data_IF_289051875080
#
_entry.id   IF_289051875080
#
_cell.length_a   1.000
_cell.length_b   1.000
_cell.length_c   1.000
_cell.angle_alpha   90.00
_cell.angle_beta   90.00
_cell.angle_gamma   90.00
#
_symmetry.space_group_name_H-M   'P 1'
#
loop_
_entity.id
_entity.type
_entity.pdbx_description
1 polymer ?
#
# COMPACT_ATOMS: atom_id res chain seq x y z
N UNK A 1 -1.84 -0.09 -23.81
CA UNK A 1 -1.96 -1.46 -23.63
C UNK A 1 -1.44 -1.53 -22.66
N UNK A 2 -2.01 -1.10 -21.37
CA UNK A 2 -1.75 -0.40 -20.07
C UNK A 2 -1.73 -1.98 -19.41
N UNK A 3 -0.96 -2.25 -18.20
CA UNK A 3 -0.59 -3.10 -17.44
C UNK A 3 -1.73 -3.31 -16.16
N UNK A 4 -2.33 -4.68 -16.50
CA UNK A 4 -2.99 -4.64 -15.03
C UNK A 4 -2.50 -4.91 -13.78
N UNK A 5 -2.73 -3.65 -12.89
CA UNK A 5 -1.91 -3.59 -11.44
C UNK A 5 -2.73 -4.83 -10.51
N UNK A 6 -1.88 -5.98 -10.17
CA UNK A 6 -2.25 -7.29 -9.76
C UNK A 6 -2.60 -7.12 -8.55
N UNK A 7 -3.79 -7.45 -8.22
CA UNK A 7 -4.30 -7.60 -6.74
C UNK A 7 -3.71 -8.92 -6.17
N UNK A 8 -2.57 -8.52 -5.82
CA UNK A 8 -2.20 -10.14 -4.61
C UNK A 8 -1.09 -9.09 -4.10
N UNK A 9 -1.62 -9.51 -2.55
CA UNK A 9 -1.60 -8.93 -1.66
C UNK A 9 0.46 -9.24 -1.29
N UNK A 10 1.16 -8.12 -1.09
CA UNK A 10 2.70 -8.02 -0.79
C UNK A 10 2.77 -9.14 0.11
N UNK A 11 3.81 -10.25 -0.53
CA UNK A 11 3.95 -11.64 0.11
C UNK A 11 4.99 -10.81 0.84
N UNK A 12 5.12 -11.12 2.19
CA UNK A 12 6.68 -10.68 2.90
C UNK A 12 6.95 -12.14 2.81
N UNK A 13 6.82 -13.15 2.54
CA UNK A 13 7.62 -14.27 2.46
C UNK A 13 9.42 -14.40 1.70
N UNK A 14 9.40 -13.38 1.63
CA UNK A 14 10.84 -12.86 0.99
C UNK A 14 11.66 -13.34 2.22
N UNK A 15 11.64 -12.87 3.53
CA UNK A 15 12.14 -12.50 4.28
C UNK A 15 12.79 -13.82 5.12
N UNK A 16 11.57 -14.47 5.25
CA UNK A 16 11.78 -16.03 5.65
C UNK A 16 12.77 -16.87 4.96
N UNK A 17 12.55 -16.70 3.12
CA UNK A 17 13.21 -17.37 2.09
C UNK A 17 14.88 -17.02 1.99
N UNK A 18 14.59 -15.32 2.63
CA UNK A 18 16.01 -14.76 2.76
C UNK A 18 16.95 -15.48 3.87
N UNK A 19 16.29 -15.74 4.55
CA UNK A 19 17.32 -16.35 5.86
C UNK A 19 17.64 -17.67 5.68
N UNK A 20 16.98 -18.58 5.21
CA UNK A 20 17.06 -19.78 4.66
C UNK A 20 18.30 -19.62 3.75
N UNK A 21 17.81 -19.00 2.96
CA UNK A 21 19.18 -18.31 1.92
C UNK A 21 20.53 -18.17 2.28
N UNK A 22 20.52 -17.03 3.17
CA UNK A 22 21.67 -16.80 3.66
C UNK A 22 22.23 -17.73 4.87
N UNK A 23 21.50 -18.63 5.14
CA UNK A 23 22.21 -19.64 6.53
C UNK A 23 22.96 -21.03 5.65
N UNK A 24 22.00 -21.63 3.92
CA UNK A 24 22.50 -22.54 3.57
C UNK A 24 23.88 -21.66 2.27
N UNK A 25 24.20 -20.42 2.12
CA UNK A 25 25.46 -19.82 1.74
C UNK A 25 26.61 -19.67 3.13
N UNK A 26 26.11 -19.53 4.08
CA UNK A 26 26.98 -19.60 5.60
C UNK A 26 27.62 -20.53 5.41
N UNK A 27 27.48 -21.82 5.16
CA UNK A 27 27.74 -23.21 4.78
C UNK A 27 28.82 -23.45 3.85
N UNK A 28 28.65 -22.93 2.86
CA UNK A 28 29.42 -23.56 1.78
C UNK A 28 30.40 -22.48 0.86
N UNK A 29 30.87 -21.63 1.50
CA UNK A 29 31.50 -21.05 0.24
C UNK A 29 32.52 -19.84 1.38
N UNK A 30 33.58 -20.10 1.15
CA UNK A 30 34.78 -18.74 1.66
C UNK A 30 33.97 -17.53 1.46
N UNK A 31 33.05 -16.88 2.16
CA UNK A 31 32.02 -15.36 2.29
C UNK A 31 33.29 -14.10 1.75
N UNK A 32 33.60 -13.56 0.74
CA UNK A 32 34.37 -12.20 1.35
C UNK A 32 33.32 -11.30 2.07
N UNK A 33 33.85 -11.04 2.97
CA UNK A 33 33.11 -10.25 3.87
C UNK A 33 32.61 -8.97 3.26
N UNK A 34 33.52 -8.44 2.22
CA UNK A 34 33.44 -7.48 2.20
C UNK A 34 32.30 -6.96 1.48
N UNK A 35 31.56 -7.79 0.44
CA UNK A 35 30.05 -8.03 0.00
C UNK A 35 28.80 -7.89 1.02
N UNK A 36 28.88 -8.68 2.08
CA UNK A 36 27.91 -8.95 3.54
C UNK A 36 28.20 -7.75 3.96
N UNK A 37 29.21 -6.84 3.95
CA UNK A 37 29.26 -5.69 4.67
C UNK A 37 28.25 -4.45 3.99
N UNK A 38 28.50 -4.53 2.46
CA UNK A 38 28.27 -3.84 1.40
C UNK A 38 26.42 -3.44 0.96
N UNK A 39 25.85 -4.78 1.44
CA UNK A 39 24.89 -5.82 1.20
C UNK A 39 23.91 -4.77 2.50
N UNK A 40 24.49 -4.67 4.18
CA UNK A 40 23.96 -4.33 5.23
C UNK A 40 23.83 -2.78 5.08
N UNK A 41 24.66 -2.27 4.24
CA UNK A 41 25.12 -0.73 4.15
C UNK A 41 23.73 -0.53 3.48
N UNK A 42 23.37 -0.94 2.03
CA UNK A 42 22.43 -0.89 1.41
C UNK A 42 21.72 -1.33 2.00
N UNK A 43 21.18 -2.24 2.75
CA UNK A 43 19.52 -2.36 3.44
C UNK A 43 19.34 -1.21 4.01
N UNK A 44 20.03 -0.77 5.27
CA UNK A 44 20.60 0.27 6.05
C UNK A 44 19.89 1.57 5.00
N UNK A 45 20.52 1.79 4.37
CA UNK A 45 19.80 2.99 3.38
C UNK A 45 18.23 2.94 2.43
N UNK A 46 17.81 1.62 2.25
CA UNK A 46 16.98 1.71 1.80
C UNK A 46 15.52 1.94 3.05
N UNK A 47 15.71 1.34 4.09
CA UNK A 47 15.38 1.11 5.68
C UNK A 47 15.46 2.67 5.65
N UNK A 48 16.48 3.73 5.49
CA UNK A 48 15.93 4.93 6.43
C UNK A 48 15.33 6.24 5.18
N UNK A 49 15.84 5.19 4.26
CA UNK A 49 15.05 6.40 2.83
C UNK A 49 13.55 6.05 3.13
N UNK A 50 13.11 5.00 3.18
CA UNK A 50 11.98 4.70 3.33
C UNK A 50 11.07 4.77 4.69
N UNK A 51 11.76 4.78 5.43
CA UNK A 51 11.46 5.29 7.05
C UNK A 51 10.30 5.94 6.92
N UNK A 52 9.92 6.87 6.24
CA UNK A 52 8.66 7.87 6.17
C UNK A 52 7.79 7.62 5.45
N UNK A 53 8.01 6.26 4.68
CA UNK A 53 6.82 5.52 4.11
C UNK A 53 6.20 4.50 4.82
N UNK A 54 6.80 4.03 5.77
CA UNK A 54 6.02 3.05 6.63
C UNK A 54 5.05 4.22 7.40
N UNK A 55 5.24 5.62 7.75
CA UNK A 55 3.80 6.59 7.94
C UNK A 55 2.82 6.68 7.55
N UNK A 56 3.11 6.79 6.00
CA UNK A 56 2.02 6.79 4.47
C UNK A 56 1.20 5.41 4.39
N UNK A 57 2.23 4.05 5.00
CA UNK A 57 1.71 3.10 4.66
C UNK A 57 0.01 2.45 5.01
N UNK A 58 -0.67 3.46 6.25
CA UNK A 58 -1.52 2.93 6.30
C UNK A 58 -2.45 3.61 5.52
N UNK A 59 -2.38 4.82 4.93
CA UNK A 59 -2.97 5.82 3.80
C UNK A 59 -3.27 4.86 2.56
N UNK A 60 -1.78 4.55 2.12
CA UNK A 60 -1.74 3.60 1.14
C UNK A 60 -2.74 2.13 1.12
N UNK A 61 -2.47 1.19 2.18
CA UNK A 61 -3.22 0.16 2.91
C UNK A 61 -4.94 0.64 2.84
N UNK A 62 -5.42 1.36 3.07
CA UNK A 62 -6.52 2.29 3.04
C UNK A 62 -6.83 2.13 1.14
N UNK A 63 -5.90 3.16 0.81
CA UNK A 63 -6.43 3.58 -0.43
C UNK A 63 -5.99 2.09 -1.83
N UNK A 64 -5.56 1.30 -1.62
CA UNK A 64 -5.30 0.40 -2.39
C UNK A 64 -7.13 -0.64 -1.91
N UNK A 65 -7.51 -1.01 -0.43
CA UNK A 65 -8.32 -1.76 -0.89
C UNK A 65 -9.12 -0.84 0.67
N UNK A 66 -10.45 -0.44 0.49
CA UNK A 66 -10.90 0.50 1.71
C UNK A 66 -11.85 -0.94 2.56
N UNK A 67 -11.80 -2.32 1.65
CA UNK A 67 -13.42 -3.12 1.68
C UNK A 67 -12.44 -4.45 2.86
N UNK A 68 -11.29 -4.66 3.14
CA UNK A 68 -10.40 -5.65 3.51
C UNK A 68 -10.29 -5.11 5.00
N UNK A 69 -10.57 -6.09 6.29
CA UNK A 69 -10.77 -5.55 7.57
C UNK A 69 -9.18 -6.21 8.35
N UNK A 70 -8.46 -6.74 7.04
CA UNK A 70 -7.07 -6.51 7.88
C UNK A 70 -5.87 -5.97 7.07
N UNK A 71 -6.35 -4.75 6.17
CA UNK A 71 -5.86 -3.69 5.39
C UNK A 71 -5.76 -3.11 6.66
N UNK A 72 -6.35 -2.41 7.73
CA UNK A 72 -6.51 -1.62 9.39
C UNK A 72 -7.70 -2.61 10.05
N UNK A 73 -7.01 -2.77 10.87
CA UNK A 73 -8.21 -2.43 12.11
C UNK A 73 -8.20 -0.74 12.29
N UNK A 74 -9.43 -0.92 12.32
CA UNK A 74 -9.83 0.71 12.20
C UNK A 74 -9.18 1.90 13.17
N UNK A 75 -9.22 1.03 14.67
CA UNK A 75 -8.00 1.56 15.47
C UNK A 75 -7.07 2.19 14.86
N UNK A 76 -6.45 1.67 13.97
CA UNK A 76 -4.81 2.09 12.77
C UNK A 76 -4.81 3.23 11.44
N UNK A 77 -6.80 3.30 11.69
CA UNK A 77 -6.84 4.21 10.27
C UNK A 77 -6.94 5.98 11.31
N UNK A 78 -6.68 6.77 10.46
CA UNK A 78 -6.85 8.21 11.17
C UNK A 78 -8.24 8.51 11.90
N UNK A 79 -8.40 9.21 12.67
CA UNK A 79 -9.73 9.57 13.44
C UNK A 79 -10.64 9.92 12.65
N UNK A 80 -10.05 10.77 11.38
CA UNK A 80 -11.04 11.73 10.20
C UNK A 80 -11.94 10.77 9.36
N UNK A 81 -11.00 9.07 9.54
CA UNK A 81 -11.01 8.35 8.16
C UNK A 81 -12.43 7.29 8.51
N UNK A 82 -12.09 7.05 10.25
CA UNK A 82 -13.02 5.69 10.66
C UNK A 82 -14.12 5.58 10.28
N UNK A 83 -14.81 6.64 10.72
CA UNK A 83 -16.38 6.49 10.20
C UNK A 83 -16.51 6.38 8.50
N UNK A 84 -15.98 7.33 8.19
CA UNK A 84 -15.91 5.87 6.39
C UNK A 84 -15.86 5.46 6.17
N UNK A 85 -15.01 4.80 6.51
CA UNK A 85 -14.43 3.59 6.73
C UNK A 85 -15.43 2.26 6.90
N UNK A 86 -16.05 2.73 8.05
CA UNK A 86 -17.06 1.78 8.20
C UNK A 86 -18.40 1.88 7.61
N UNK A 87 -18.71 3.35 7.04
CA UNK A 87 -19.71 2.79 6.22
C UNK A 87 -19.55 2.28 4.60
N UNK A 88 -18.49 3.04 4.14
CA UNK A 88 -17.57 2.29 2.87
C UNK A 88 -17.94 0.59 3.00
N UNK A 89 -17.37 0.00 4.22
CA UNK A 89 -17.20 -1.44 4.10
C UNK A 89 -18.14 -2.10 4.17
N UNK A 90 -19.40 -1.77 4.80
CA UNK A 90 -20.77 -1.92 4.59
C UNK A 90 -21.84 -1.76 3.46
N UNK A 91 -21.58 -1.17 2.66
CA UNK A 91 -22.12 -0.62 1.47
C UNK A 91 -21.39 -1.90 0.58
N UNK A 92 -22.85 -2.83 0.32
CA UNK A 92 -22.01 -3.95 -0.76
C UNK A 92 -22.38 -3.44 -2.17
N UNK A 93 -23.53 -2.60 -2.53
CA UNK A 93 -22.65 -1.65 -3.56
C UNK A 93 -21.55 -0.97 -4.41
N UNK A 94 -21.48 -0.42 -3.29
CA UNK A 94 -19.60 -0.09 -3.32
C UNK A 94 -18.69 -1.06 -3.61
N UNK A 95 -18.77 -1.97 -2.87
CA UNK A 95 -17.99 -3.29 -3.26
C UNK A 95 -17.79 -3.76 -4.04
N UNK A 96 -18.93 -3.47 -4.71
CA UNK A 96 -19.41 -4.66 -6.19
C UNK A 96 -18.96 -3.06 -7.51
N UNK A 97 -19.18 -1.86 -7.40
CA UNK A 97 -18.45 -1.05 -8.15
C UNK A 97 -16.64 -1.05 -8.04
N UNK A 98 -15.98 -1.36 -6.91
CA UNK A 98 -14.53 -1.79 -6.55
C UNK A 98 -14.09 -2.32 -6.93
N UNK A 99 -14.78 -3.99 -7.29
CA UNK A 99 -14.34 -5.28 -7.71
C UNK A 99 -14.48 -5.19 -9.30
N UNK A 100 -15.60 -4.82 -10.07
CA UNK A 100 -15.55 -4.34 -11.51
C UNK A 100 -14.85 -2.85 -11.71
N UNK A 101 -14.35 -2.27 -11.03
CA UNK A 101 -13.86 -0.99 -11.29
C UNK A 101 -12.24 -0.79 -11.55
N UNK A 102 -11.75 0.23 -12.34
CA UNK A 102 -10.23 0.56 -12.04
C UNK A 102 -10.87 1.33 -10.70
N UNK A 103 -9.47 1.53 -9.79
CA UNK A 103 -9.26 1.84 -8.65
C UNK A 103 -9.51 3.55 -8.78
N UNK A 104 -8.29 4.26 -9.50
CA UNK A 104 -8.84 5.46 -9.46
C UNK A 104 -10.02 6.45 -10.11
N UNK A 105 -11.03 5.50 -10.86
CA UNK A 105 -12.20 5.66 -11.60
C UNK A 105 -13.87 5.54 -10.26
N UNK A 106 -13.07 4.42 -9.29
CA UNK A 106 -13.99 4.11 -8.12
C UNK A 106 -13.92 5.31 -7.05
N UNK A 107 -12.36 6.09 -6.84
CA UNK A 107 -12.67 6.96 -5.92
C UNK A 107 -12.97 8.09 -6.58
N UNK A 108 -13.45 8.56 -7.91
CA UNK A 108 -13.99 9.68 -8.57
C UNK A 108 -15.24 9.37 -8.33
N UNK A 109 -15.87 8.34 -8.34
CA UNK A 109 -17.58 7.97 -8.40
C UNK A 109 -18.40 7.72 -7.04
N UNK A 110 -17.34 7.64 -6.22
CA UNK A 110 -17.99 7.76 -4.59
C UNK A 110 -18.64 9.47 -4.28
N UNK A 111 -19.42 9.56 -3.30
CA UNK A 111 -20.36 10.60 -3.00
C UNK A 111 -18.66 11.38 -2.43
N UNK A 112 -18.75 12.62 -2.74
CA UNK A 112 -17.74 13.78 -2.47
C UNK A 112 -17.96 14.11 -0.79
N UNK A 113 -18.84 14.06 -0.44
CA UNK A 113 -19.42 14.60 0.51
C UNK A 113 -19.45 13.49 2.33
N UNK A 114 -19.91 12.14 1.64
CA UNK A 114 -19.86 11.39 2.51
C UNK A 114 -18.82 10.55 3.06
N UNK A 115 -17.95 10.68 1.73
CA UNK A 115 -16.78 9.70 1.77
C UNK A 115 -15.31 10.98 1.82
N UNK A 116 -15.52 12.17 1.68
CA UNK A 116 -14.20 13.34 1.72
C UNK A 116 -12.82 12.67 2.35
N UNK A 117 -12.50 12.16 3.18
CA UNK A 117 -11.11 12.22 3.61
C UNK A 117 -10.64 10.97 3.14
N UNK A 118 -11.58 9.71 2.83
CA UNK A 118 -11.27 8.65 1.36
C UNK A 118 -10.68 8.98 0.17
N UNK A 119 -11.74 10.26 -0.44
CA UNK A 119 -10.96 11.11 -1.35
C UNK A 119 -9.89 11.83 -1.97
N UNK A 120 -9.56 12.51 -0.48
CA UNK A 120 -8.40 13.25 -0.25
C UNK A 120 -7.11 12.15 -0.29
N UNK A 121 -7.41 11.35 1.06
CA UNK A 121 -6.06 10.23 0.66
C UNK A 121 -6.08 9.15 -0.53
N UNK A 122 -6.94 9.29 -1.31
CA UNK A 122 -6.60 8.45 -2.74
C UNK A 122 -6.08 9.95 -3.89
N UNK A 123 -6.43 10.96 -3.70
CA UNK A 123 -5.97 12.41 -4.70
C UNK A 123 -4.36 12.28 -4.14
N UNK A 124 -3.94 12.01 -2.02
CA UNK A 124 -2.45 11.93 -2.11
C UNK A 124 -1.63 10.90 -2.65
N UNK A 125 -2.14 9.47 -2.36
CA UNK A 125 -1.88 8.52 -2.63
C UNK A 125 -1.34 8.42 -4.27
N UNK A 126 -2.73 8.01 -4.70
CA UNK A 126 -2.41 9.08 -6.21
C UNK A 126 -1.24 10.07 -7.00
N UNK A 127 -1.07 11.01 -6.07
CA UNK A 127 0.09 11.69 -6.39
C UNK A 127 1.35 11.90 -6.22
N UNK A 128 1.25 10.40 -4.93
CA UNK A 128 2.56 9.95 -4.17
C UNK A 128 3.40 9.51 -5.48
N UNK A 129 3.04 8.83 -6.91
CA UNK A 129 3.07 7.61 -7.83
C UNK A 129 3.03 8.89 -9.19
N UNK A 130 3.06 10.01 -9.44
CA UNK A 130 3.34 10.79 -10.38
C UNK A 130 2.26 10.96 -11.32
N UNK A 131 0.91 9.97 -11.25
CA UNK A 131 -0.42 9.91 -11.89
C UNK A 131 -1.13 10.76 -11.55
N UNK A 132 -1.06 11.70 -11.87
CA UNK A 132 -1.78 13.31 -11.91
C UNK A 132 -3.37 13.24 -12.50
N UNK A 133 -4.20 12.71 -12.41
CA UNK A 133 -5.18 12.25 -13.40
C UNK A 133 -6.29 12.56 -12.28
N UNK A 134 -6.28 12.89 -10.90
CA UNK A 134 -7.33 13.74 -10.18
C UNK A 134 -8.28 14.98 -9.80
N UNK A 135 -7.96 15.62 -11.05
CA UNK A 135 -8.19 17.23 -10.54
C UNK A 135 -10.05 17.19 -10.77
N UNK A 136 -10.53 18.19 -10.07
CA UNK A 136 -12.00 18.12 -9.85
C UNK A 136 -12.57 18.58 -11.35
N UNK A 137 -13.42 18.45 -11.82
CA UNK A 137 -14.31 19.27 -12.79
C UNK A 137 -15.01 19.87 -12.38
N UNK A 138 -15.24 20.99 -12.61
CA UNK A 138 -15.63 22.26 -12.74
C UNK A 138 -17.07 22.13 -12.59
#
# INVERSE_FOLDING_TARGET
MAEKFNKTAINFNYVEKLDILIQSFQQNCGINFNYVEKLDILIQSFQDRFSEFKKVKPLLDIFSNPFTISAISVENAPESMQLEIIDIQNDQGLRNKFNEGDLLNFYRCIDKNMYKELRINALKCASLFGSAELLPLH
#
